data_IF_590129723041
#
_entry.id   IF_590129723041
#
_cell.length_a   1.000
_cell.length_b   1.000
_cell.length_c   1.000
_cell.angle_alpha   90.00
_cell.angle_beta   90.00
_cell.angle_gamma   90.00
#
_symmetry.space_group_name_H-M   'P 1'
#
loop_
_entity.id
_entity.type
_entity.pdbx_description
1 polymer ?
#
# COMPACT_ATOMS: atom_id res chain seq x y z
N UNK A 1 1.10 -24.03 -2.63
CA UNK A 1 2.89 -23.50 -2.60
C UNK A 1 2.85 -21.52 -2.51
N UNK A 2 2.87 -21.53 -0.42
CA UNK A 2 3.02 -20.09 -1.18
C UNK A 2 4.76 -19.73 -1.40
N UNK A 3 4.96 -18.59 -2.39
CA UNK A 3 6.26 -17.93 -2.34
C UNK A 3 6.32 -17.57 -1.52
N UNK A 4 7.78 -17.79 -0.69
CA UNK A 4 8.46 -17.11 0.42
C UNK A 4 8.61 -15.74 -0.41
N UNK A 5 8.13 -14.76 0.27
CA UNK A 5 8.07 -13.40 0.31
C UNK A 5 9.55 -13.01 0.84
N UNK A 6 10.45 -12.79 -0.51
CA UNK A 6 11.27 -12.07 0.51
C UNK A 6 11.04 -10.58 0.73
N UNK A 7 11.46 -10.72 1.83
CA UNK A 7 11.56 -9.62 2.54
C UNK A 7 12.11 -8.01 1.39
N UNK A 8 11.77 -7.36 0.93
CA UNK A 8 12.22 -6.65 -0.17
C UNK A 8 12.83 -5.42 0.15
N UNK A 9 14.29 -5.85 -0.06
CA UNK A 9 14.61 -4.31 0.37
C UNK A 9 14.31 -3.22 0.54
N UNK A 10 13.77 -2.02 1.41
CA UNK A 10 12.93 -0.98 1.50
C UNK A 10 13.25 -0.15 0.07
N UNK A 11 12.56 0.16 -0.45
CA UNK A 11 12.74 1.07 -1.74
C UNK A 11 12.89 2.75 -1.31
N UNK A 12 13.95 3.45 -2.02
CA UNK A 12 14.39 4.67 -1.22
C UNK A 12 13.76 5.55 -2.49
N UNK A 13 12.25 6.00 -1.37
CA UNK A 13 11.79 6.96 -2.86
C UNK A 13 12.54 8.07 -3.47
N UNK A 14 12.31 8.55 -4.93
CA UNK A 14 13.01 9.89 -5.61
C UNK A 14 12.07 10.64 -5.40
N UNK A 15 12.30 11.45 -6.70
CA UNK A 15 11.43 12.86 -7.17
C UNK A 15 9.97 12.33 -7.79
N UNK A 16 10.00 11.18 -8.44
CA UNK A 16 8.95 10.29 -9.15
C UNK A 16 9.52 8.83 -9.05
N UNK A 17 8.20 7.86 -9.66
CA UNK A 17 8.80 6.63 -9.99
C UNK A 17 7.16 5.67 -9.81
N UNK A 18 7.89 4.59 -9.66
CA UNK A 18 6.73 3.14 -9.38
C UNK A 18 7.19 2.10 -8.82
N UNK A 19 6.41 1.20 -8.44
CA UNK A 19 6.45 -0.11 -7.91
C UNK A 19 4.99 -0.87 -7.54
N UNK A 20 5.32 -2.18 -7.93
CA UNK A 20 4.49 -3.07 -7.62
C UNK A 20 4.12 -3.96 -6.85
N UNK A 21 2.77 -3.75 -6.30
CA UNK A 21 2.32 -4.21 -4.77
C UNK A 21 1.60 -5.62 -5.13
N UNK A 22 1.91 -6.20 -5.21
CA UNK A 22 1.60 -7.93 -5.15
C UNK A 22 0.44 -8.40 -4.26
N UNK A 23 -0.89 -8.84 -4.63
CA UNK A 23 -1.73 -9.33 -4.23
C UNK A 23 -1.72 -10.03 -2.96
N UNK A 24 -0.64 -11.21 -3.31
CA UNK A 24 -0.33 -12.12 -2.65
C UNK A 24 0.80 -12.09 -1.24
N UNK A 25 1.06 -11.05 -1.72
CA UNK A 25 2.38 -10.22 -0.72
C UNK A 25 1.92 -9.71 0.80
N UNK A 26 1.35 -10.77 1.81
CA UNK A 26 1.11 -10.42 3.16
C UNK A 26 2.27 -8.92 3.57
N UNK A 27 3.32 -9.27 3.56
CA UNK A 27 4.92 -8.36 3.60
C UNK A 27 4.51 -6.98 3.33
N UNK A 28 4.04 -7.16 1.84
CA UNK A 28 3.94 -5.99 0.97
C UNK A 28 5.28 -5.38 0.47
N UNK A 29 5.39 -4.24 -0.03
CA UNK A 29 6.42 -3.57 -0.44
C UNK A 29 6.96 -2.35 0.53
N UNK A 30 8.09 -1.92 1.38
CA UNK A 30 8.69 -1.55 2.26
C UNK A 30 8.99 -0.22 1.51
N UNK A 31 8.90 0.86 1.91
CA UNK A 31 9.35 2.47 0.91
C UNK A 31 9.80 3.25 2.26
N UNK A 32 10.27 4.18 1.76
CA UNK A 32 11.33 5.16 2.89
C UNK A 32 12.13 6.40 1.48
N UNK A 33 11.57 7.82 2.62
CA UNK A 33 12.18 8.59 2.27
C UNK A 33 13.75 8.52 2.29
N UNK A 34 14.94 9.06 1.39
CA UNK A 34 15.96 8.92 1.95
C UNK A 34 16.70 10.48 2.00
N UNK A 35 15.76 11.36 2.00
CA UNK A 35 16.13 13.23 1.83
C UNK A 35 16.12 13.48 3.36
N UNK A 36 17.34 14.07 3.52
CA UNK A 36 17.88 14.61 4.51
C UNK A 36 17.25 15.76 5.26
N UNK A 37 15.98 16.52 4.34
CA UNK A 37 15.60 18.02 4.74
C UNK A 37 14.04 17.12 5.19
N UNK A 38 14.17 18.08 6.68
CA UNK A 38 12.20 17.71 6.88
C UNK A 38 11.43 18.91 6.07
N UNK A 39 10.94 18.55 5.39
CA UNK A 39 9.74 18.26 4.32
C UNK A 39 8.38 18.35 5.54
N UNK A 40 7.98 19.40 5.86
CA UNK A 40 6.69 19.87 6.25
C UNK A 40 5.77 18.89 5.51
N UNK A 41 4.73 18.22 6.52
CA UNK A 41 3.75 17.09 6.34
C UNK A 41 3.26 17.66 4.40
N UNK A 42 3.26 16.03 4.10
CA UNK A 42 2.75 16.04 2.78
C UNK A 42 3.74 15.94 0.93
N UNK A 43 4.87 15.55 1.56
CA UNK A 43 5.71 15.34 0.37
C UNK A 43 5.17 14.32 -0.44
N UNK A 44 4.70 13.80 -0.69
CA UNK A 44 4.48 12.79 -1.60
C UNK A 44 2.79 12.29 -2.22
N UNK A 45 2.89 12.26 -3.41
CA UNK A 45 1.49 12.02 -3.92
C UNK A 45 1.39 10.75 -4.67
N UNK A 46 0.64 9.33 -4.18
CA UNK A 46 0.53 8.13 -4.28
C UNK A 46 -0.77 8.23 -5.56
N UNK A 47 -0.67 7.55 -6.41
CA UNK A 47 -1.94 6.94 -7.47
C UNK A 47 -1.57 5.71 -7.62
N UNK A 48 -2.60 4.73 -7.73
CA UNK A 48 -2.30 3.44 -8.20
C UNK A 48 -3.23 3.14 -9.57
N UNK A 49 -2.79 2.01 -10.13
CA UNK A 49 -3.74 1.76 -10.69
C UNK A 49 -3.35 -0.31 -11.24
N UNK A 50 -4.35 -0.84 -11.86
CA UNK A 50 -4.25 -2.08 -12.31
C UNK A 50 -5.51 -2.96 -11.09
N UNK A 51 -5.56 -4.07 -11.28
CA UNK A 51 -6.66 -4.91 -10.64
C UNK A 51 -5.91 -6.21 -10.00
N UNK A 52 -6.61 -6.43 -8.40
CA UNK A 52 -6.01 -7.75 -7.84
C UNK A 52 -7.36 -8.45 -7.32
N UNK A 53 -7.44 -9.96 -6.39
CA UNK A 53 -8.14 -10.24 -6.28
C UNK A 53 -7.92 -10.95 -5.18
N UNK A 54 -8.84 -10.91 -4.15
CA UNK A 54 -8.77 -11.39 -2.49
C UNK A 54 -8.84 -13.03 -3.05
N UNK A 55 -8.36 -13.59 -3.87
CA UNK A 55 -8.94 -14.84 -3.67
C UNK A 55 -10.50 -15.30 -4.59
N UNK A 56 -10.20 -16.68 -5.41
CA UNK A 56 -10.82 -17.23 -6.40
C UNK A 56 -12.40 -17.33 -6.49
N UNK A 57 -12.95 -16.68 -5.48
CA UNK A 57 -14.31 -16.27 -5.15
C UNK A 57 -14.62 -15.22 -5.03
N UNK A 58 -13.72 -14.37 -4.89
CA UNK A 58 -13.58 -12.79 -4.81
C UNK A 58 -14.04 -12.22 -5.77
N UNK A 59 -14.60 -11.12 -5.92
CA UNK A 59 -14.59 -10.41 -7.49
C UNK A 59 -13.20 -9.44 -7.57
N UNK A 60 -12.75 -9.15 -9.10
CA UNK A 60 -11.41 -8.10 -8.78
C UNK A 60 -11.92 -6.80 -8.43
N UNK A 61 -11.03 -6.55 -7.77
CA UNK A 61 -10.96 -4.83 -7.38
C UNK A 61 -9.70 -3.97 -8.07
N UNK A 62 -9.69 -2.82 -7.81
CA UNK A 62 -8.77 -1.91 -7.99
C UNK A 62 -8.46 -1.34 -6.54
N UNK A 63 -7.31 -0.64 -6.55
CA UNK A 63 -6.47 -0.47 -5.38
C UNK A 63 -7.52 0.36 -3.91
N UNK A 64 -9.00 0.92 -4.54
CA UNK A 64 -9.80 1.39 -3.52
C UNK A 64 -10.78 -0.08 -3.18
N UNK A 65 -11.08 -1.29 -3.43
CA UNK A 65 -10.83 -2.23 -2.41
C UNK A 65 -12.51 -2.62 -2.57
N UNK A 66 -13.25 -3.67 -1.59
CA UNK A 66 -14.75 -3.49 -1.46
C UNK A 66 -15.56 -3.51 -0.17
N UNK A 67 -15.59 -2.21 -0.35
CA UNK A 67 -16.50 -1.42 0.65
C UNK A 67 -17.63 -2.64 1.77
N UNK A 68 -18.06 -3.35 0.36
CA UNK A 68 -19.57 -3.99 0.84
C UNK A 68 -18.94 -5.32 1.27
N UNK A 69 -17.91 -5.70 1.30
CA UNK A 69 -17.19 -7.40 1.77
C UNK A 69 -17.86 -7.72 2.80
N UNK A 70 -18.57 -8.30 3.10
CA UNK A 70 -19.42 -9.32 4.20
C UNK A 70 -18.16 -9.92 5.57
N UNK A 71 -17.15 -10.22 4.86
CA UNK A 71 -16.26 -10.69 6.27
C UNK A 71 -15.14 -9.23 6.81
N UNK A 72 -15.59 -8.20 6.41
CA UNK A 72 -14.89 -6.61 6.88
C UNK A 72 -14.14 -6.75 8.07
N UNK A 73 -14.98 -7.13 8.92
CA UNK A 73 -13.85 -7.57 9.92
C UNK A 73 -12.56 -8.57 10.70
N UNK A 74 -13.12 -9.28 9.36
CA UNK A 74 -11.77 -10.41 8.93
C UNK A 74 -10.27 -9.28 8.85
N UNK A 75 -10.62 -8.77 8.06
CA UNK A 75 -9.75 -8.08 7.16
C UNK A 75 -8.48 -7.27 8.57
N UNK A 76 -7.06 -7.52 8.10
CA UNK A 76 -6.04 -7.53 8.57
C UNK A 76 -6.04 -5.68 9.08
N UNK A 77 -6.82 -4.74 8.44
CA UNK A 77 -7.10 -3.29 8.83
C UNK A 77 -8.72 -3.62 8.87
N UNK A 78 -9.61 -3.90 9.90
CA UNK A 78 -11.01 -3.67 9.75
C UNK A 78 -11.84 -2.27 9.15
N UNK A 79 -10.98 -1.06 9.69
CA UNK A 79 -11.26 0.30 9.38
C UNK A 79 -11.26 0.46 8.27
N UNK A 80 -10.56 -0.38 7.05
CA UNK A 80 -10.59 0.55 6.10
C UNK A 80 -10.89 -0.81 4.58
N UNK A 81 -11.23 -0.31 3.82
CA UNK A 81 -12.29 -1.42 2.49
C UNK A 81 -11.48 -2.53 2.92
N UNK A 82 -12.26 -3.85 2.07
CA UNK A 82 -11.67 -4.95 2.24
C UNK A 82 -10.91 -5.13 0.74
N UNK A 83 -9.66 -5.90 0.79
CA UNK A 83 -8.75 -5.73 -0.56
C UNK A 83 -8.38 -4.60 -1.11
N UNK A 84 -8.47 -3.32 -0.20
CA UNK A 84 -7.90 -1.79 -0.47
C UNK A 84 -6.68 -1.87 -0.67
N UNK A 85 -5.84 -0.97 -1.14
CA UNK A 85 -4.21 -0.83 -0.68
C UNK A 85 -3.89 0.14 0.29
N UNK A 86 -3.42 -0.62 1.45
CA UNK A 86 -3.01 0.26 2.66
C UNK A 86 -1.77 0.50 2.52
N UNK A 87 -1.16 1.57 3.18
CA UNK A 87 -0.04 2.50 3.70
C UNK A 87 -0.04 2.22 5.02
N UNK A 88 0.85 1.23 5.44
CA UNK A 88 1.12 1.20 6.98
C UNK A 88 2.31 1.09 7.63
N UNK A 89 2.50 2.87 8.01
CA UNK A 89 3.62 3.59 8.16
C UNK A 89 3.92 3.37 9.92
N UNK A 90 5.52 3.32 10.12
CA UNK A 90 6.05 2.59 11.17
C UNK A 90 5.95 3.71 12.56
N UNK A 91 5.07 5.23 12.02
CA UNK A 91 4.74 5.77 13.42
C UNK A 91 3.69 5.06 13.87
N UNK A 92 3.17 3.93 13.15
CA UNK A 92 1.45 4.10 13.61
C UNK A 92 -0.05 4.43 13.27
N UNK A 93 0.47 4.99 12.01
CA UNK A 93 0.06 6.05 11.37
C UNK A 93 -0.63 4.32 9.99
N UNK A 94 -1.66 4.59 9.65
CA UNK A 94 -2.44 4.44 8.07
C UNK A 94 -3.31 4.76 7.28
N UNK A 95 -2.70 4.59 6.07
CA UNK A 95 -3.80 5.60 5.17
C UNK A 95 -4.12 4.14 4.05
N UNK A 96 -5.57 4.68 3.22
CA UNK A 96 -5.95 3.85 2.34
C UNK A 96 -5.89 4.79 1.29
N UNK A 97 -5.08 4.57 0.28
CA UNK A 97 -4.16 5.24 -0.57
C UNK A 97 -5.58 5.84 -1.29
N UNK A 98 -6.24 5.14 -2.13
CA UNK A 98 -7.66 6.08 -2.41
C UNK A 98 -8.38 6.83 -2.07
N UNK A 99 -8.59 6.95 -0.59
CA UNK A 99 -8.73 7.98 0.38
C UNK A 99 -7.73 8.91 0.91
N UNK A 100 -7.01 8.72 0.70
CA UNK A 100 -5.66 9.58 1.00
C UNK A 100 -4.09 9.53 -0.11
N UNK A 101 -4.40 10.33 -1.20
CA UNK A 101 -3.32 10.05 -1.94
C UNK A 101 -2.16 10.91 -1.47
N UNK A 102 -2.10 11.76 -0.77
CA UNK A 102 -1.02 12.73 -0.15
C UNK A 102 -0.69 12.59 1.09
N UNK A 103 0.36 11.70 1.04
CA UNK A 103 0.54 10.74 2.47
C UNK A 103 1.41 11.11 3.24
N UNK A 104 2.29 11.52 4.13
CA UNK A 104 3.11 12.23 4.85
C UNK A 104 4.09 11.22 5.17
N UNK A 105 5.36 11.14 4.63
CA UNK A 105 6.52 10.40 4.79
C UNK A 105 7.27 11.22 6.21
N UNK A 106 7.42 10.51 7.33
CA UNK A 106 8.48 11.49 8.12
C UNK A 106 9.49 11.13 7.52
N UNK A 107 10.88 11.76 8.35
CA UNK A 107 12.29 11.32 8.02
C UNK A 107 12.76 10.24 8.70
N UNK A 108 12.91 8.98 8.04
CA UNK A 108 13.68 7.74 8.23
C UNK A 108 12.20 6.85 8.40
N UNK A 109 11.07 7.39 8.12
CA UNK A 109 9.91 6.49 8.09
C UNK A 109 10.10 5.42 7.51
N UNK A 110 9.53 4.15 7.80
CA UNK A 110 9.17 3.28 6.64
C UNK A 110 7.91 2.98 6.84
N UNK A 111 6.95 2.94 5.37
CA UNK A 111 5.66 2.58 5.38
C UNK A 111 5.86 1.30 4.26
N UNK A 112 4.75 0.49 4.44
CA UNK A 112 4.64 -0.84 3.50
C UNK A 112 3.35 -0.49 2.81
N UNK A 113 3.52 -0.90 1.63
CA UNK A 113 2.57 -0.57 1.04
C UNK A 113 1.49 -2.31 0.64
N UNK A 114 0.37 -2.45 0.76
CA UNK A 114 0.11 -3.92 0.99
C UNK A 114 -1.61 -3.53 0.52
N UNK A 115 -1.88 -5.06 0.14
CA UNK A 115 -3.58 -5.53 0.58
C UNK A 115 -4.10 -6.04 1.54
N UNK A 116 -5.01 -5.05 2.06
CA UNK A 116 -6.05 -5.18 2.72
C UNK A 116 -6.52 -6.40 3.02
N UNK A 117 -5.87 -7.39 3.48
CA UNK A 117 -6.53 -8.82 3.53
C UNK A 117 -6.53 -9.48 5.14
N UNK A 118 -7.50 -10.60 5.34
CA UNK A 118 -7.69 -11.18 6.21
C UNK A 118 -6.37 -11.84 6.77
N UNK A 119 -5.55 -11.89 7.95
CA UNK A 119 -4.42 -12.51 8.51
C UNK A 119 -3.96 -13.78 7.88
N UNK A 120 -2.92 -13.93 7.25
CA UNK A 120 -2.85 -15.37 6.31
C UNK A 120 -4.00 -15.38 5.80
N UNK A 121 -4.20 -15.25 4.87
CA UNK A 121 -5.43 -15.37 3.45
C UNK A 121 -4.75 -14.79 2.27
N UNK A 122 -3.40 -14.30 2.42
CA UNK A 122 -2.99 -13.86 1.13
C UNK A 122 -2.33 -15.09 -0.16
N UNK A 123 -2.35 -16.11 0.59
CA UNK A 123 -2.04 -17.10 -0.54
C UNK A 123 -2.84 -17.56 -1.50
N UNK A 124 -3.81 -17.11 -1.86
CA UNK A 124 -4.98 -17.36 -2.75
C UNK A 124 -5.28 -16.41 -3.81
N UNK A 125 -4.53 -15.10 -3.42
CA UNK A 125 -4.70 -14.06 -3.93
C UNK A 125 -4.00 -13.72 -5.27
N UNK A 126 -4.62 -13.19 -6.11
CA UNK A 126 -4.08 -12.99 -7.41
C UNK A 126 -3.81 -11.10 -8.00
N UNK A 127 -2.88 -11.20 -8.99
CA UNK A 127 -2.65 -9.78 -9.56
C UNK A 127 -1.88 -8.70 -8.29
N UNK A 128 -1.74 -7.67 -9.41
CA UNK A 128 -0.79 -6.64 -8.73
C UNK A 128 -1.64 -4.97 -8.79
N UNK A 129 -1.02 -4.51 -8.20
CA UNK A 129 -1.55 -2.61 -8.41
C UNK A 129 -0.40 -2.34 -8.94
N UNK A 130 -0.17 -1.03 -9.52
CA UNK A 130 1.49 -0.37 -10.19
C UNK A 130 0.80 0.90 -9.22
N UNK A 131 1.77 0.86 -7.87
CA UNK A 131 1.17 2.24 -7.57
C UNK A 131 2.67 3.29 -7.87
N UNK A 132 2.21 4.37 -8.38
CA UNK A 132 3.10 5.88 -9.03
C UNK A 132 3.17 6.20 -7.60
N UNK A 133 4.10 7.16 -8.11
CA UNK A 133 4.22 8.29 -6.95
C UNK A 133 5.26 9.77 -7.26
N UNK A 134 5.00 10.74 -6.58
CA UNK A 134 5.82 11.96 -7.75
C UNK A 134 5.89 12.88 -5.89
N UNK A 135 7.05 13.36 -5.94
CA UNK A 135 7.34 14.08 -4.94
C UNK A 135 6.55 15.84 -4.74
N UNK A 136 5.64 16.07 -3.80
CA UNK A 136 5.72 17.02 -4.13
C UNK A 136 6.22 18.58 -3.95
N UNK A 137 6.58 19.18 -5.05
CA UNK A 137 7.22 20.35 -5.06
C UNK A 137 7.02 21.57 -4.47
N UNK A 138 6.91 21.79 -3.45
CA UNK A 138 7.32 23.07 -2.25
C UNK A 138 7.00 24.07 -3.10
N UNK A 139 5.90 24.94 -3.55
CA UNK A 139 5.89 26.28 -4.07
C UNK A 139 6.15 26.97 -3.34
N UNK A 140 8.07 27.44 -3.23
CA UNK A 140 8.34 28.55 -2.42
C UNK A 140 8.08 29.84 -3.02
#
# INVERSE_FOLDING_TARGET
MASPALASTPIPLEDFGSFEVYANDESGVAVFDPSLHYGEYGDYFFDAEGVWQGGSATPECDWCGDPNWESQYQMLYPEYDSFSLIVDCSSGLNYEDCRTPEIPLFEDEKCVFKMNDAPGGYGDNTGFVTVHYQRNELTV
#
